data_IF_014680200473
#
_entry.id   IF_014680200473
#
_cell.length_a   1.000
_cell.length_b   1.000
_cell.length_c   1.000
_cell.angle_alpha   90.00
_cell.angle_beta   90.00
_cell.angle_gamma   90.00
#
_symmetry.space_group_name_H-M   'P 1'
#
loop_
_entity.id
_entity.type
_entity.pdbx_description
1 polymer ?
#
# COMPACT_ATOMS: atom_id res chain seq x y z
N UNK A 1 -5.98 57.35 19.78
CA UNK A 1 -4.97 56.84 19.29
C UNK A 1 -5.10 56.02 20.22
N UNK A 2 -4.55 54.52 19.35
CA UNK A 2 -4.48 53.14 20.08
C UNK A 2 -3.04 53.21 20.79
N UNK A 3 -2.97 52.95 22.26
CA UNK A 3 -2.17 52.63 22.74
C UNK A 3 -0.78 51.75 22.47
N UNK A 4 -0.05 51.65 22.94
CA UNK A 4 1.21 50.75 23.07
C UNK A 4 0.86 49.48 22.84
N UNK A 5 0.14 49.01 24.04
CA UNK A 5 -0.37 47.82 24.38
C UNK A 5 -1.13 47.25 23.76
N UNK A 6 -2.42 48.21 22.57
CA UNK A 6 -3.35 47.94 22.22
C UNK A 6 -2.46 47.06 20.18
N UNK A 7 -1.16 48.01 20.07
CA UNK A 7 -0.78 47.35 19.03
C UNK A 7 0.42 46.60 19.02
N UNK A 8 0.74 45.82 20.49
CA UNK A 8 1.62 44.95 20.74
C UNK A 8 0.14 43.59 20.98
N UNK A 9 -0.95 43.59 21.28
CA UNK A 9 -1.90 43.17 21.68
C UNK A 9 -2.50 42.08 19.56
N UNK A 10 -2.35 43.08 19.12
CA UNK A 10 -3.16 43.12 17.49
C UNK A 10 -2.51 42.94 16.68
N UNK A 11 -0.78 42.77 17.59
CA UNK A 11 0.43 42.08 16.46
C UNK A 11 0.50 40.94 16.84
N UNK A 12 0.77 40.38 18.43
CA UNK A 12 0.38 39.06 18.51
C UNK A 12 -1.38 37.80 18.06
N UNK A 13 -1.98 38.76 17.96
CA UNK A 13 -3.27 38.18 17.24
C UNK A 13 -3.48 37.69 15.55
N UNK A 14 -2.25 38.56 14.95
CA UNK A 14 -2.14 38.38 13.34
C UNK A 14 -1.11 37.26 14.04
N UNK A 15 0.44 37.25 14.39
CA UNK A 15 0.85 36.18 14.68
C UNK A 15 0.19 34.98 14.86
N UNK A 16 -0.88 35.06 15.79
CA UNK A 16 -1.44 33.64 15.71
C UNK A 16 -2.40 33.27 14.63
N UNK A 17 -2.54 33.91 13.79
CA UNK A 17 -3.92 33.82 12.59
C UNK A 17 -2.87 33.39 11.38
N UNK A 18 -1.77 33.56 11.30
CA UNK A 18 -0.49 33.36 10.36
C UNK A 18 -0.03 31.95 10.52
N UNK A 19 -0.75 31.68 12.09
CA UNK A 19 0.38 29.79 12.48
C UNK A 19 -1.11 29.07 12.42
N UNK A 20 -2.42 29.40 12.33
CA UNK A 20 -3.36 28.50 11.68
C UNK A 20 -3.51 28.31 10.48
N UNK A 21 -3.55 29.54 9.46
CA UNK A 21 -3.51 29.40 7.96
C UNK A 21 -2.48 28.72 7.54
N UNK A 22 -1.06 28.33 7.86
CA UNK A 22 -0.07 27.46 7.93
C UNK A 22 -0.44 26.36 8.06
N UNK A 23 -0.86 25.77 8.20
CA UNK A 23 -1.30 24.27 8.47
C UNK A 23 -0.91 23.62 7.22
N UNK A 24 0.57 23.17 6.95
CA UNK A 24 1.68 21.85 6.58
C UNK A 24 1.29 22.74 4.73
N UNK A 25 2.08 23.79 4.51
CA UNK A 25 2.30 23.67 3.21
C UNK A 25 3.10 22.12 3.19
N UNK A 26 2.37 20.70 2.63
CA UNK A 26 3.37 19.50 1.87
C UNK A 26 4.09 20.45 0.93
N UNK A 27 5.39 20.10 1.00
CA UNK A 27 6.19 20.41 0.24
C UNK A 27 5.91 18.98 -0.88
N UNK A 28 5.00 19.28 -2.08
CA UNK A 28 4.81 18.37 -3.21
C UNK A 28 5.84 18.66 -3.83
N UNK A 29 6.77 18.39 -3.48
CA UNK A 29 8.11 18.13 -4.11
C UNK A 29 8.78 17.03 -4.55
N UNK A 30 8.36 16.40 -5.71
CA UNK A 30 8.56 15.68 -6.61
C UNK A 30 7.51 15.38 -8.02
N UNK A 31 7.46 15.66 -9.23
CA UNK A 31 6.67 14.74 -9.71
C UNK A 31 5.42 14.11 -10.45
N UNK A 32 4.37 15.03 -10.91
CA UNK A 32 3.00 15.06 -10.84
C UNK A 32 2.26 13.86 -11.10
N UNK A 33 2.55 12.81 -10.30
CA UNK A 33 1.56 11.45 -9.83
C UNK A 33 1.59 10.62 -8.78
N UNK A 34 0.47 10.31 -8.32
CA UNK A 34 0.52 9.15 -6.85
C UNK A 34 0.19 8.26 -7.82
N UNK A 35 1.54 7.39 -6.56
CA UNK A 35 2.11 6.10 -6.89
C UNK A 35 0.53 5.11 -7.44
N UNK A 36 0.90 4.09 -8.04
CA UNK A 36 -0.07 3.00 -8.76
C UNK A 36 -0.57 2.51 -7.95
N UNK A 37 -2.42 2.35 -7.65
CA UNK A 37 -2.67 1.38 -6.49
C UNK A 37 -2.25 0.04 -6.47
N UNK A 38 -2.64 -0.10 -4.95
CA UNK A 38 -1.95 -1.45 -4.59
C UNK A 38 -3.58 -2.63 -4.67
N UNK A 39 -3.92 -3.35 -5.19
CA UNK A 39 -4.99 -4.50 -5.09
C UNK A 39 -4.65 -6.11 -5.22
N UNK A 40 -4.39 -6.17 -3.65
CA UNK A 40 -4.30 -7.53 -3.18
C UNK A 40 -4.97 -8.60 -2.74
N UNK A 41 -4.55 -10.13 -2.66
CA UNK A 41 -5.54 -10.78 -2.44
C UNK A 41 -4.78 -12.08 -1.06
N UNK A 42 -5.52 -12.74 -0.66
CA UNK A 42 -4.56 -13.68 -0.04
C UNK A 42 -5.24 -15.18 -0.78
N UNK A 43 -4.87 -16.15 -1.26
CA UNK A 43 -5.11 -17.20 -1.67
C UNK A 43 -4.70 -18.27 -0.40
N UNK A 44 -5.44 -19.01 -0.04
CA UNK A 44 -5.54 -19.98 0.94
C UNK A 44 -5.46 -21.13 0.43
N UNK A 45 -4.57 -21.88 1.13
CA UNK A 45 -4.01 -23.40 0.60
C UNK A 45 -5.06 -24.14 0.56
N UNK A 46 -6.07 -24.13 1.49
CA UNK A 46 -7.42 -25.10 1.68
C UNK A 46 -8.25 -25.41 0.30
N UNK A 47 -8.32 -23.96 -0.63
CA UNK A 47 -8.70 -23.66 -1.71
C UNK A 47 -8.08 -24.75 -3.05
N UNK A 48 -6.87 -25.52 -3.07
CA UNK A 48 -6.33 -25.72 -4.19
C UNK A 48 -7.05 -26.88 -5.09
N UNK A 49 -7.80 -27.54 -4.59
CA UNK A 49 -8.72 -28.63 -5.08
C UNK A 49 -9.69 -28.12 -5.62
N UNK A 50 -10.50 -26.70 -5.65
CA UNK A 50 -11.35 -26.95 -6.10
C UNK A 50 -11.23 -25.36 -6.94
N UNK A 51 -10.35 -24.71 -6.38
CA UNK A 51 -9.88 -23.47 -7.12
C UNK A 51 -8.63 -23.12 -7.06
N UNK A 52 -7.64 -24.09 -8.04
CA UNK A 52 -5.94 -23.71 -8.34
C UNK A 52 -5.74 -22.65 -8.54
N UNK A 53 -4.58 -22.56 -8.51
CA UNK A 53 -3.92 -20.58 -8.61
C UNK A 53 -4.04 -20.66 -9.64
N UNK A 54 -3.89 -21.24 -10.95
CA UNK A 54 -4.20 -21.13 -12.67
C UNK A 54 -5.48 -20.50 -12.54
N UNK A 55 -6.57 -20.56 -12.09
CA UNK A 55 -8.06 -20.47 -12.09
C UNK A 55 -8.25 -18.69 -11.63
N UNK A 56 -6.74 -18.32 -11.30
CA UNK A 56 -6.90 -16.56 -10.53
C UNK A 56 -6.91 -15.84 -11.41
N UNK A 57 -7.96 -15.30 -11.90
CA UNK A 57 -7.82 -13.46 -12.94
C UNK A 57 -6.60 -12.98 -12.35
N UNK A 58 -5.67 -12.63 -13.07
CA UNK A 58 -4.34 -11.94 -12.18
C UNK A 58 -5.04 -10.60 -12.53
N UNK A 59 -5.70 -10.23 -13.64
CA UNK A 59 -6.13 -9.10 -14.14
C UNK A 59 -6.16 -7.67 -13.04
N UNK A 60 -7.15 -8.26 -12.21
CA UNK A 60 -7.82 -7.49 -11.55
C UNK A 60 -6.65 -7.39 -9.98
N UNK A 61 -5.17 -7.91 -9.72
CA UNK A 61 -4.69 -8.42 -8.86
C UNK A 61 -3.25 -7.33 -9.10
N UNK A 62 -2.64 -6.69 -8.39
CA UNK A 62 -1.52 -6.23 -8.64
C UNK A 62 -0.74 -7.10 -7.33
N UNK A 63 -0.82 -7.64 -6.33
CA UNK A 63 -0.45 -8.53 -5.66
C UNK A 63 -1.22 -9.77 -5.04
N UNK A 64 -0.53 -10.99 -5.52
CA UNK A 64 -1.19 -12.20 -4.90
C UNK A 64 -0.86 -13.36 -3.30
N UNK A 65 -0.60 -12.88 -2.57
CA UNK A 65 -0.09 -14.01 -1.29
C UNK A 65 -0.22 -15.20 -1.27
N UNK A 66 0.23 -16.14 -1.33
CA UNK A 66 -0.14 -17.22 -0.44
C UNK A 66 -0.32 -17.40 0.97
N UNK A 67 -1.49 -17.74 1.64
CA UNK A 67 -1.69 -17.99 2.77
C UNK A 67 -2.17 -19.45 3.31
N UNK A 68 -2.12 -19.80 4.40
CA UNK A 68 -1.05 -18.93 5.42
C UNK A 68 0.11 -20.12 5.55
N UNK A 69 1.24 -19.64 5.57
CA UNK A 69 2.80 -20.82 6.29
C UNK A 69 2.59 -20.76 7.38
N UNK A 70 2.47 -22.05 7.74
CA UNK A 70 2.37 -22.31 9.26
C UNK A 70 4.33 -22.90 9.67
N UNK A 71 5.37 -22.44 9.78
CA UNK A 71 6.08 -23.05 10.65
C UNK A 71 6.17 -24.29 11.26
N UNK A 72 7.52 -25.31 11.04
CA UNK A 72 7.73 -26.20 12.11
C UNK A 72 8.09 -25.78 14.02
N UNK A 73 7.29 -26.53 14.58
CA UNK A 73 6.84 -26.25 15.83
C UNK A 73 7.86 -25.87 16.55
N UNK A 74 9.01 -26.64 16.05
CA UNK A 74 10.62 -26.98 16.61
C UNK A 74 11.64 -26.17 16.08
N UNK A 75 11.62 -26.34 14.81
CA UNK A 75 12.84 -25.45 14.37
C UNK A 75 12.49 -23.68 13.61
N UNK A 76 10.72 -23.79 13.57
CA UNK A 76 10.79 -22.32 13.21
C UNK A 76 10.80 -22.10 11.89
N UNK A 77 11.13 -22.83 10.69
CA UNK A 77 11.77 -23.23 9.73
C UNK A 77 9.75 -23.50 8.60
N UNK A 78 9.96 -22.82 7.57
CA UNK A 78 8.78 -23.11 6.33
C UNK A 78 9.19 -24.58 5.48
N UNK A 79 8.77 -25.47 5.88
CA UNK A 79 8.86 -26.82 5.47
C UNK A 79 7.77 -26.62 4.29
N UNK A 80 8.71 -26.46 2.96
CA UNK A 80 7.40 -26.24 1.76
C UNK A 80 7.96 -27.63 0.95
N UNK A 81 6.53 -28.48 0.55
CA UNK A 81 6.86 -29.18 -0.24
C UNK A 81 7.19 -29.36 -1.76
N UNK A 82 7.68 -30.01 -2.62
CA UNK A 82 7.95 -29.35 -4.00
C UNK A 82 6.65 -28.50 -4.83
N UNK A 83 5.59 -29.92 -4.24
CA UNK A 83 4.46 -29.96 -4.90
C UNK A 83 3.77 -28.45 -4.52
N UNK A 84 3.58 -27.59 -3.56
CA UNK A 84 3.14 -26.44 -2.92
C UNK A 84 4.09 -25.85 -4.13
N UNK A 85 5.09 -25.71 -3.93
CA UNK A 85 6.22 -24.64 -4.88
C UNK A 85 5.77 -25.05 -6.55
N UNK A 86 5.58 -26.41 -7.19
CA UNK A 86 5.15 -26.56 -8.31
C UNK A 86 3.58 -25.63 -8.86
N UNK A 87 2.59 -25.77 -7.92
CA UNK A 87 1.97 -25.43 -7.85
C UNK A 87 1.46 -24.07 -7.83
N UNK A 88 2.32 -22.99 -7.13
CA UNK A 88 2.47 -21.65 -6.84
C UNK A 88 2.91 -20.78 -8.07
N UNK A 89 4.14 -21.71 -8.56
CA UNK A 89 5.10 -21.47 -10.11
C UNK A 89 4.31 -21.38 -11.50
N UNK A 90 2.68 -22.36 -11.37
CA UNK A 90 1.84 -21.72 -12.71
C UNK A 90 1.23 -20.44 -12.78
N UNK A 91 1.66 -19.91 -11.93
CA UNK A 91 0.05 -18.44 -11.97
C UNK A 91 0.54 -18.06 -13.28
N UNK A 92 -0.86 -17.59 -13.92
CA UNK A 92 -0.65 -16.76 -15.14
C UNK A 92 0.27 -15.51 -15.13
N UNK A 93 1.41 -15.63 -16.21
CA UNK A 93 2.17 -14.38 -16.06
C UNK A 93 0.72 -12.52 -16.11
N UNK A 94 1.61 -11.99 -15.62
CA UNK A 94 0.56 -10.81 -15.24
C UNK A 94 0.14 -9.96 -16.76
N UNK A 95 -1.30 -9.85 -17.35
CA UNK A 95 -1.99 -9.19 -18.09
C UNK A 95 -1.22 -8.01 -18.45
N UNK A 96 -0.10 -7.73 -18.82
CA UNK A 96 0.32 -6.16 -18.57
C UNK A 96 -0.59 -6.10 -20.77
N UNK A 97 -1.32 -5.55 -20.27
CA UNK A 97 -1.78 -4.48 -21.20
C UNK A 97 -1.25 -3.64 -21.79
N UNK A 98 -0.36 -3.17 -22.49
CA UNK A 98 0.04 -1.74 -23.17
C UNK A 98 -0.33 -1.05 -22.57
N UNK A 99 0.04 0.11 -21.52
CA UNK A 99 0.02 1.30 -21.11
C UNK A 99 0.64 2.03 -22.15
N UNK A 100 0.20 2.43 -23.35
CA UNK A 100 0.60 3.11 -24.43
C UNK A 100 0.49 4.37 -23.96
N UNK A 101 2.01 4.79 -24.08
CA UNK A 101 2.87 5.79 -23.62
C UNK A 101 1.85 7.48 -23.52
#
# INVERSE_FOLDING_TARGET
MASLNDLVHILLLSCSLMIFNTGCMSMADSLSHPPPPVKSAYYPSWLSDDFPPSAINTSFFTHIFYAFLVPNNVTFKFDLPNSTALLLSNSPPPSITNIHQ
#
